data_IF_631028828622
#
_entry.id   IF_631028828622
#
_cell.length_a   1.000
_cell.length_b   1.000
_cell.length_c   1.000
_cell.angle_alpha   90.00
_cell.angle_beta   90.00
_cell.angle_gamma   90.00
#
_symmetry.space_group_name_H-M   'P 1'
#
loop_
_entity.id
_entity.type
_entity.pdbx_description
1 polymer ?
#
# COMPACT_ATOMS: atom_id res chain seq x y z
N UNK A 1 -0.41 4.39 -9.15
CA UNK A 1 0.17 3.90 -7.99
C UNK A 1 2.21 3.15 -8.49
N UNK A 2 2.23 2.99 -9.70
CA UNK A 2 3.02 2.34 -10.12
C UNK A 2 3.72 3.21 -10.08
N UNK A 3 4.51 4.30 -10.77
CA UNK A 3 4.85 5.86 -11.44
C UNK A 3 5.47 6.41 -9.33
N UNK A 4 4.17 6.33 -8.42
CA UNK A 4 4.88 6.66 -7.51
C UNK A 4 5.65 5.85 -6.65
N UNK A 5 5.98 4.47 -6.44
CA UNK A 5 6.78 3.48 -6.14
C UNK A 5 8.26 3.82 -6.79
N UNK A 6 8.02 3.83 -7.91
CA UNK A 6 9.11 3.80 -8.90
C UNK A 6 10.03 4.78 -8.71
N UNK A 7 9.20 5.79 -8.59
CA UNK A 7 10.06 7.29 -7.79
C UNK A 7 10.43 7.70 -6.54
N UNK A 8 9.82 7.13 -5.85
CA UNK A 8 10.27 6.75 -4.51
C UNK A 8 11.08 5.51 -4.01
N UNK A 9 11.70 4.48 -5.19
CA UNK A 9 12.95 3.53 -4.88
C UNK A 9 13.95 3.77 -5.74
N UNK A 10 13.69 5.18 -6.59
CA UNK A 10 15.14 5.73 -7.19
C UNK A 10 15.47 6.62 -6.38
N UNK A 11 15.08 7.16 -5.67
CA UNK A 11 15.19 8.07 -4.28
C UNK A 11 15.55 7.57 -2.76
N UNK A 12 15.03 6.04 -2.53
CA UNK A 12 15.34 5.58 -1.34
C UNK A 12 16.40 5.28 -0.90
N UNK A 13 17.43 5.49 0.05
CA UNK A 13 19.15 5.17 0.23
C UNK A 13 19.21 3.73 0.29
N UNK A 14 20.82 3.42 0.83
CA UNK A 14 20.57 2.10 1.06
C UNK A 14 20.76 1.97 3.14
N UNK A 15 20.90 3.40 3.47
CA UNK A 15 21.43 3.66 4.85
C UNK A 15 20.12 4.14 5.62
N UNK A 16 19.81 3.96 7.01
CA UNK A 16 19.19 5.25 7.61
C UNK A 16 19.59 6.70 8.10
N UNK A 17 20.82 6.70 7.66
CA UNK A 17 21.99 8.22 8.10
C UNK A 17 22.05 8.79 6.76
N UNK A 18 21.41 8.20 5.42
CA UNK A 18 21.32 9.23 4.74
C UNK A 18 19.54 9.36 3.91
N UNK A 19 18.74 8.42 4.56
CA UNK A 19 17.66 8.76 4.52
C UNK A 19 17.23 9.87 5.46
N UNK A 20 17.82 10.02 6.54
CA UNK A 20 17.65 11.16 7.85
C UNK A 20 18.06 12.65 7.09
N UNK A 21 18.86 12.90 6.16
CA UNK A 21 19.80 13.79 5.37
C UNK A 21 18.75 14.42 4.34
N UNK A 22 17.97 13.54 3.87
CA UNK A 22 17.26 13.57 2.07
C UNK A 22 17.06 15.11 2.26
N UNK A 23 16.39 15.84 3.67
CA UNK A 23 15.38 16.77 3.81
C UNK A 23 14.22 16.40 2.83
N UNK A 24 13.90 17.55 1.88
CA UNK A 24 12.75 17.57 1.19
C UNK A 24 12.32 16.48 0.31
N UNK A 25 13.37 15.49 -0.17
CA UNK A 25 13.71 14.47 -0.73
C UNK A 25 13.16 13.44 -0.16
N UNK A 26 12.95 13.50 1.26
CA UNK A 26 12.76 12.39 2.24
C UNK A 26 11.14 12.64 2.21
N UNK A 27 10.73 14.14 2.26
CA UNK A 27 9.45 14.37 2.33
C UNK A 27 8.65 14.10 0.74
N UNK A 28 8.96 13.67 0.00
CA UNK A 28 8.94 13.07 -1.33
C UNK A 28 8.40 11.94 -1.48
N UNK A 29 9.32 11.24 -1.02
CA UNK A 29 9.28 9.91 -0.78
C UNK A 29 8.19 9.41 0.07
N UNK A 30 8.04 10.05 1.14
CA UNK A 30 6.68 9.78 2.31
C UNK A 30 5.69 9.98 1.17
N UNK A 31 5.32 11.43 0.81
CA UNK A 31 4.24 11.67 -0.17
C UNK A 31 4.25 10.73 -1.13
N UNK A 32 4.97 10.13 -2.48
CA UNK A 32 4.55 9.36 -2.95
C UNK A 32 3.93 8.03 -2.49
N UNK A 33 4.66 7.44 -1.20
CA UNK A 33 4.60 6.48 -0.65
C UNK A 33 2.88 6.30 -0.34
N UNK A 34 2.45 7.36 0.43
CA UNK A 34 1.00 7.37 1.13
C UNK A 34 0.10 7.72 0.12
N UNK A 35 0.31 8.33 -1.09
CA UNK A 35 -0.27 8.44 -2.32
C UNK A 35 -0.38 6.74 -3.38
N UNK A 36 0.35 6.22 -2.83
CA UNK A 36 0.40 4.96 -3.39
C UNK A 36 -0.16 3.93 -2.93
N UNK A 37 -0.30 4.09 -1.38
CA UNK A 37 -1.16 3.56 -0.70
C UNK A 37 -2.51 3.32 -1.26
N UNK A 38 -3.30 4.98 -0.95
CA UNK A 38 -4.36 5.39 -1.28
C UNK A 38 -5.20 4.88 -2.27
N UNK A 39 -4.11 5.21 -3.54
CA UNK A 39 -4.74 4.18 -4.95
C UNK A 39 -4.87 2.68 -4.76
N UNK A 40 -4.45 1.96 -3.99
CA UNK A 40 -4.22 0.12 -3.36
C UNK A 40 -5.63 0.30 -2.77
N UNK A 41 -6.10 0.94 -1.71
CA UNK A 41 -7.00 1.30 -1.60
C UNK A 41 -8.25 1.47 -2.24
N UNK A 42 -8.41 2.62 -3.22
CA UNK A 42 -9.14 2.73 -3.78
C UNK A 42 -9.53 1.68 -4.84
N UNK A 43 -8.60 0.95 -5.52
CA UNK A 43 -8.83 0.17 -6.25
C UNK A 43 -9.49 -0.77 -5.68
N UNK A 44 -9.16 -1.33 -4.12
CA UNK A 44 -9.67 -2.71 -3.40
C UNK A 44 -11.66 -1.60 -3.04
N UNK A 45 -12.05 -1.05 -3.08
CA UNK A 45 -12.70 -0.13 -2.60
C UNK A 45 -13.74 -0.48 -4.08
N UNK A 46 -13.25 -0.10 -5.24
CA UNK A 46 -14.08 -0.23 -6.97
C UNK A 46 -14.07 -1.50 -6.75
N UNK A 47 -12.87 -2.39 -6.98
CA UNK A 47 -13.28 -3.81 -7.02
C UNK A 47 -14.47 -4.48 -6.20
N UNK A 48 -14.71 -4.00 -4.51
CA UNK A 48 -15.93 -3.99 -3.79
C UNK A 48 -17.29 -3.91 -4.20
N UNK A 49 -17.07 -2.54 -5.39
CA UNK A 49 -18.47 -2.29 -5.49
C UNK A 49 -18.82 -3.01 -6.54
N UNK A 50 -17.94 -3.18 -7.61
CA UNK A 50 -18.40 -3.72 -8.97
C UNK A 50 -18.38 -5.05 -9.00
N UNK A 51 -18.20 -5.97 -8.10
CA UNK A 51 -18.31 -7.40 -7.58
C UNK A 51 -20.07 -7.10 -6.36
N UNK A 52 -20.51 -5.99 -6.22
CA UNK A 52 -21.83 -6.13 -5.39
C UNK A 52 -21.17 -7.15 -4.11
N UNK A 53 -20.18 -7.36 -3.61
CA UNK A 53 -19.58 -8.01 -2.29
C UNK A 53 -20.19 -7.01 -1.27
N UNK A 54 -21.24 -6.25 -0.79
CA UNK A 54 -21.89 -5.77 0.28
C UNK A 54 -21.52 -3.86 0.43
N UNK A 55 -22.36 -3.31 1.21
CA UNK A 55 -21.68 -1.90 1.51
C UNK A 55 -21.00 -2.27 2.92
N UNK A 56 -19.62 -2.23 2.89
CA UNK A 56 -18.45 -1.70 3.92
C UNK A 56 -19.31 -1.18 5.32
N UNK A 57 -18.95 -1.42 6.35
CA UNK A 57 -19.02 -1.00 7.53
C UNK A 57 -17.75 -0.06 7.63
N UNK A 58 -16.90 -0.52 7.35
CA UNK A 58 -15.46 0.14 7.57
C UNK A 58 -14.78 -0.38 6.33
N UNK A 59 -13.47 0.02 6.27
CA UNK A 59 -12.63 -0.34 5.18
C UNK A 59 -11.90 -1.90 5.82
N UNK A 60 -11.89 -2.28 6.71
CA UNK A 60 -11.48 -3.54 7.35
C UNK A 60 -12.43 -4.36 6.69
N UNK A 61 -13.46 -4.30 6.48
CA UNK A 61 -14.78 -4.75 6.20
C UNK A 61 -13.88 -5.19 4.08
N UNK A 62 -13.75 -4.37 3.55
CA UNK A 62 -13.63 -4.13 2.03
C UNK A 62 -12.31 -5.53 2.07
N UNK A 63 -11.46 -5.37 2.78
CA UNK A 63 -10.33 -5.91 3.15
C UNK A 63 -10.71 -7.46 2.81
N UNK A 64 -11.54 -7.69 4.46
CA UNK A 64 -11.98 -8.86 4.24
C UNK A 64 -13.09 -9.83 3.35
N UNK A 65 -13.97 -8.07 2.83
CA UNK A 65 -14.75 -9.20 1.65
C UNK A 65 -13.85 -9.68 0.16
N UNK A 66 -12.96 -8.82 -0.35
CA UNK A 66 -12.20 -9.54 -0.87
C UNK A 66 -11.66 -10.66 -0.70
N UNK A 67 -11.17 -10.98 0.37
CA UNK A 67 -10.32 -12.59 0.51
C UNK A 67 -11.93 -13.66 0.66
N UNK A 68 -12.62 -13.24 1.13
CA UNK A 68 -13.42 -14.45 1.10
C UNK A 68 -14.08 -14.79 -0.53
N UNK A 69 -13.76 -13.42 -1.21
CA UNK A 69 -14.68 -13.81 -2.67
C UNK A 69 -13.02 -14.16 -3.35
N UNK A 70 -12.02 -14.45 -2.63
CA UNK A 70 -10.60 -14.86 -3.50
C UNK A 70 -9.78 -13.97 -4.18
N UNK A 71 -10.34 -12.47 -4.63
CA UNK A 71 -9.91 -11.50 -4.70
C UNK A 71 -8.70 -10.69 -4.57
N UNK A 72 -8.30 -11.20 -3.03
CA UNK A 72 -6.48 -11.03 -2.45
C UNK A 72 -7.11 -12.25 -1.29
N UNK A 73 -5.66 -12.40 -1.21
CA UNK A 73 -4.99 -13.54 -0.36
C UNK A 73 -5.14 -13.45 1.06
N UNK A 74 -5.19 -14.11 1.84
CA UNK A 74 -5.23 -13.96 3.26
C UNK A 74 -3.88 -13.45 3.47
N UNK A 75 -3.02 -13.87 2.50
CA UNK A 75 -1.38 -12.77 3.13
C UNK A 75 -1.03 -11.12 2.26
N UNK A 76 -2.31 -11.00 1.11
CA UNK A 76 -1.72 -9.64 0.88
C UNK A 76 -2.89 -9.23 1.77
N UNK A 77 -4.15 -9.55 2.71
CA UNK A 77 -4.59 -8.84 3.28
C UNK A 77 -3.52 -8.28 4.50
N UNK A 78 -2.91 -9.06 4.90
CA UNK A 78 -1.64 -8.54 5.78
C UNK A 78 -0.66 -7.66 5.53
N UNK A 79 -0.26 -7.30 4.12
CA UNK A 79 0.47 -6.46 3.98
C UNK A 79 -0.28 -5.14 3.88
N UNK A 80 -1.82 -5.29 3.13
CA UNK A 80 -2.72 -4.28 3.50
C UNK A 80 -2.58 -3.37 4.74
N UNK A 81 -2.85 -4.28 5.71
CA UNK A 81 -2.76 -3.27 7.35
C UNK A 81 -1.22 -3.15 7.32
N UNK A 82 -0.19 -3.86 6.90
CA UNK A 82 1.20 -3.15 7.60
C UNK A 82 1.03 -1.91 6.88
N UNK A 83 0.60 -1.58 5.44
CA UNK A 83 1.01 -0.39 4.25
C UNK A 83 0.29 0.69 4.95
N UNK A 84 -1.63 0.40 5.63
CA UNK A 84 -2.44 1.33 6.51
C UNK A 84 -1.52 2.02 7.61
N UNK A 85 -0.97 0.71 8.90
CA UNK A 85 -0.21 1.24 9.58
C UNK A 85 0.91 2.14 9.35
N UNK A 86 1.48 2.31 8.29
CA UNK A 86 2.71 3.02 7.70
C UNK A 86 2.27 4.46 7.26
N UNK A 87 1.03 4.46 6.64
CA UNK A 87 0.44 5.03 6.04
C UNK A 87 0.13 6.42 7.37
N UNK A 88 -0.63 5.90 8.35
CA UNK A 88 -0.81 6.70 9.70
C UNK A 88 0.10 7.29 10.52
N UNK A 89 0.90 6.44 10.15
CA UNK A 89 2.50 7.12 10.75
C UNK A 89 3.13 8.04 10.20
N UNK A 90 2.64 8.23 8.44
CA UNK A 90 3.44 9.42 8.46
C UNK A 90 2.29 10.32 7.70
N UNK A 91 1.34 10.23 7.93
CA UNK A 91 -0.10 11.12 7.81
C UNK A 91 -0.21 11.80 9.56
N UNK A 92 0.18 10.92 10.23
CA UNK A 92 -1.00 11.85 11.99
C UNK A 92 0.43 12.37 12.54
N UNK A 93 1.29 13.35 12.06
CA UNK A 93 2.42 13.90 12.27
C UNK A 93 1.68 14.93 13.51
N UNK A 94 1.60 14.41 14.49
CA UNK A 94 0.95 14.61 15.84
C UNK A 94 2.53 14.59 16.44
N UNK A 95 3.68 14.73 15.99
CA UNK A 95 4.92 14.42 16.39
C UNK A 95 6.15 14.66 15.26
N UNK A 96 7.59 14.05 15.49
CA UNK A 96 8.56 14.23 14.57
C UNK A 96 8.17 12.46 13.97
N UNK A 97 8.40 12.32 13.00
CA UNK A 97 8.23 10.94 12.60
C UNK A 97 9.41 10.44 12.78
N UNK A 98 9.41 9.10 13.68
CA UNK A 98 10.62 7.99 13.56
C UNK A 98 10.68 7.76 12.63
N UNK A 99 12.04 8.34 11.52
CA UNK A 99 12.74 7.93 10.17
C UNK A 99 13.25 6.40 10.84
N UNK A 100 13.48 6.20 11.39
CA UNK A 100 14.34 4.51 11.51
C UNK A 100 12.96 3.60 11.24
N UNK A 101 12.22 4.09 11.90
CA UNK A 101 10.42 3.15 12.21
C UNK A 101 10.33 3.16 10.56
N UNK A 102 9.92 4.12 9.92
CA UNK A 102 9.38 4.44 8.92
C UNK A 102 10.38 4.28 7.50
N UNK A 103 11.33 4.39 7.79
CA UNK A 103 12.46 3.39 6.82
C UNK A 103 12.73 1.99 6.80
N UNK A 104 12.67 1.46 7.94
CA UNK A 104 12.74 0.17 8.23
C UNK A 104 11.48 -0.28 7.42
N UNK A 105 10.09 0.00 7.88
CA UNK A 105 8.85 -0.41 6.84
C UNK A 105 8.68 -0.30 5.19
N UNK A 106 9.82 0.92 5.40
CA UNK A 106 9.46 1.38 3.36
C UNK A 106 10.68 -0.01 2.98
N UNK A 107 11.81 0.44 3.04
CA UNK A 107 12.79 -1.11 3.20
C UNK A 107 11.96 -2.67 2.56
N UNK A 108 11.25 -2.60 4.03
CA UNK A 108 10.68 -3.96 4.27
C UNK A 108 9.44 -4.56 2.91
N UNK A 109 8.38 -3.28 3.04
CA UNK A 109 7.24 -3.79 2.54
C UNK A 109 6.98 -2.90 1.05
N UNK A 110 7.87 -1.88 0.64
CA UNK A 110 8.03 -1.74 -0.90
C UNK A 110 7.82 -2.21 -1.82
N UNK A 111 8.07 -3.80 -1.86
CA UNK A 111 7.61 -5.19 -2.71
C UNK A 111 6.52 -5.13 -2.22
N UNK A 112 5.66 -4.93 -1.72
CA UNK A 112 4.24 -5.41 -1.54
C UNK A 112 3.61 -4.88 -2.54
N UNK A 113 3.78 -3.68 -3.10
CA UNK A 113 2.93 -2.99 -4.21
C UNK A 113 2.78 -3.44 -5.55
N UNK A 114 3.99 -4.13 -5.55
CA UNK A 114 4.00 -4.95 -7.00
C UNK A 114 3.10 -6.44 -6.32
N UNK A 115 3.12 -7.12 -5.87
CA UNK A 115 2.73 -8.37 -5.00
C UNK A 115 1.64 -8.07 -5.50
N UNK A 116 0.59 -6.64 -4.92
CA UNK A 116 -0.51 -6.64 -4.89
C UNK A 116 -1.07 -5.94 -6.34
N UNK A 117 -0.42 -5.31 -7.37
CA UNK A 117 -0.52 -5.23 -8.63
C UNK A 117 -0.53 -6.96 -9.06
N UNK A 118 0.28 -7.70 -8.57
CA UNK A 118 0.34 -9.00 -9.22
C UNK A 118 -1.25 -9.85 -9.28
N UNK A 119 -1.28 -9.76 -7.90
CA UNK A 119 -2.73 -10.51 -7.75
C UNK A 119 -3.94 -9.66 -8.52
N UNK A 120 -3.78 -8.33 -8.39
CA UNK A 120 -5.27 -7.76 -9.29
C UNK A 120 -5.10 -8.19 -10.63
N UNK A 121 -4.05 -7.82 -11.42
CA UNK A 121 -3.46 -8.20 -12.75
C UNK A 121 -4.44 -10.05 -12.64
N UNK A 122 -3.92 -11.07 -11.61
CA UNK A 122 -4.53 -12.15 -11.88
C UNK A 122 -5.75 -12.01 -11.51
N UNK A 123 -6.33 -11.73 -11.30
CA UNK A 123 -7.89 -11.67 -10.95
C UNK A 123 -8.31 -10.87 -12.18
N UNK A 124 -8.14 -10.14 -12.58
CA UNK A 124 -8.70 -9.67 -13.95
C UNK A 124 -8.53 -9.98 -14.90
N UNK A 125 -7.60 -11.27 -15.51
CA UNK A 125 -7.24 -11.84 -16.28
C UNK A 125 -8.38 -12.85 -16.88
N UNK A 126 -8.78 -12.57 -18.00
CA UNK A 126 -9.85 -13.66 -18.46
C UNK A 126 -9.73 -14.83 -18.58
N UNK A 127 -10.02 -15.79 -17.21
CA UNK A 127 -9.59 -17.33 -17.10
C UNK A 127 -11.28 -17.43 -16.09
N UNK A 128 -11.73 -18.59 -16.63
CA UNK A 128 -12.78 -19.43 -16.27
C UNK A 128 -14.09 -17.84 -14.90
N UNK A 129 -14.59 -17.12 -16.15
CA UNK A 129 -16.05 -16.72 -15.40
C UNK A 129 -17.01 -17.87 -16.06
N UNK A 130 -17.00 -18.72 -15.75
CA UNK A 130 -18.09 -19.77 -16.25
C UNK A 130 -19.26 -19.61 -14.98
#
# INVERSE_FOLDING_TARGET
>A
MRESVDMAREHLPDSIDLFEHLGIVKDGIYKRIEYAIGNVFDICAILNADLRLGVPGADEDILESLVQNSVLSPGMRQNLKAMRGFRNIVVHRCGAIDDALAFSILKEHIDDFSLFGQEIERFLQPGDRE
#
